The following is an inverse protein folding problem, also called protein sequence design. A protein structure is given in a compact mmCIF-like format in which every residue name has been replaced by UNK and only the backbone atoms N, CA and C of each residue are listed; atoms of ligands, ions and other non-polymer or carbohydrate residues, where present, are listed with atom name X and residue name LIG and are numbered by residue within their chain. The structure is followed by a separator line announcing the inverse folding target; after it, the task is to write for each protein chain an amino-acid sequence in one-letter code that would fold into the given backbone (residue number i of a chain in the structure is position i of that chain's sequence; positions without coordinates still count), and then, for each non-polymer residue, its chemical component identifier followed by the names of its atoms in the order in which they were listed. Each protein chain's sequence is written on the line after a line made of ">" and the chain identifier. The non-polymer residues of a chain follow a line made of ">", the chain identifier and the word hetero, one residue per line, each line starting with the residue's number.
data_IF_941564872211
#
_entry.id   IF_941564872211
#
_cell.length_a   1.000
_cell.length_b   1.000
_cell.length_c   1.000
_cell.angle_alpha   90.00
_cell.angle_beta   90.00
_cell.angle_gamma   90.00
#
_symmetry.space_group_name_H-M   'P 1'
#
loop_
_entity.id
_entity.type
_entity.pdbx_description
1 polymer ?
#
# COMPACT_ATOMS: atom_id res chain seq x y z
N UNK A 1 -46.80 15.00 -20.81
CA UNK A 1 -46.12 14.63 -19.99
C UNK A 1 -44.46 14.18 -19.99
N UNK A 2 -43.46 14.74 -18.96
CA UNK A 2 -42.30 14.66 -19.50
C UNK A 2 -41.82 13.80 -18.59
N UNK A 3 -40.93 13.01 -19.29
CA UNK A 3 -40.28 11.32 -18.80
C UNK A 3 -39.05 12.28 -18.17
N UNK A 4 -38.88 11.61 -16.96
CA UNK A 4 -37.58 12.46 -15.91
C UNK A 4 -36.78 10.79 -16.33
N UNK A 5 -35.54 10.84 -16.95
CA UNK A 5 -34.57 9.99 -16.56
C UNK A 5 -34.66 9.49 -15.00
N UNK A 6 -34.87 8.42 -14.99
CA UNK A 6 -34.59 7.59 -13.58
C UNK A 6 -32.84 8.08 -13.27
N UNK A 7 -32.60 8.64 -12.40
CA UNK A 7 -30.86 8.76 -12.31
C UNK A 7 -30.72 7.34 -11.39
N UNK A 8 -30.04 6.57 -12.22
CA UNK A 8 -29.49 5.15 -11.41
C UNK A 8 -29.03 5.71 -10.35
N UNK A 9 -28.57 5.23 -9.39
CA UNK A 9 -27.59 5.66 -8.31
C UNK A 9 -26.42 5.16 -8.51
N UNK A 10 -25.41 6.13 -8.47
CA UNK A 10 -23.92 5.95 -8.93
C UNK A 10 -23.30 4.99 -8.03
N UNK A 11 -22.85 3.87 -9.09
CA UNK A 11 -22.91 2.61 -8.46
C UNK A 11 -22.02 3.03 -7.72
N UNK A 12 -21.79 2.48 -6.25
CA UNK A 12 -20.89 2.77 -4.93
C UNK A 12 -19.51 1.52 -5.53
N UNK A 13 -18.44 2.42 -5.96
CA UNK A 13 -17.63 1.49 -6.15
C UNK A 13 -16.98 0.34 -4.81
N UNK A 14 -17.00 -0.93 -5.18
CA UNK A 14 -17.61 -1.80 -4.36
C UNK A 14 -15.65 -1.77 -4.21
N UNK A 15 -15.21 -1.42 -3.40
CA UNK A 15 -13.87 -1.84 -3.12
C UNK A 15 -13.27 -2.99 -2.43
N UNK A 16 -13.08 -3.92 -3.48
CA UNK A 16 -12.75 -5.24 -2.74
C UNK A 16 -11.19 -4.40 -2.03
N UNK A 17 -11.75 -3.93 -0.49
CA UNK A 17 -10.45 -4.42 0.37
C UNK A 17 -9.83 -5.39 0.51
N UNK A 18 -9.65 -6.06 0.23
CA UNK A 18 -8.64 -7.28 0.82
C UNK A 18 -8.09 -6.80 2.00
N UNK A 19 -8.92 -7.24 3.15
CA UNK A 19 -8.27 -6.93 3.92
C UNK A 19 -7.06 -7.52 4.36
N UNK A 20 -5.73 -7.20 4.44
CA UNK A 20 -4.34 -7.66 5.29
C UNK A 20 -4.44 -8.03 6.22
N UNK A 21 -3.33 -9.20 7.01
CA UNK A 21 -3.03 -9.09 8.28
C UNK A 21 -2.07 -7.57 8.83
N UNK A 22 -2.52 -7.38 9.69
CA UNK A 22 -1.36 -6.13 9.87
C UNK A 22 -0.20 -6.88 10.36
N UNK A 23 1.22 -6.42 10.15
CA UNK A 23 2.00 -6.50 10.46
C UNK A 23 2.93 -5.80 11.23
N UNK A 24 3.50 -6.56 12.72
CA UNK A 24 4.42 -5.65 13.87
C UNK A 24 5.81 -6.71 13.25
N UNK A 25 6.69 -5.12 12.99
CA UNK A 25 8.21 -5.43 12.89
C UNK A 25 9.05 -4.86 13.86
N UNK A 26 8.81 -5.29 15.00
CA UNK A 26 9.03 -4.53 16.23
C UNK A 26 8.09 -3.97 16.81
N UNK A 27 7.99 -2.47 16.91
CA UNK A 27 7.36 -1.30 17.10
C UNK A 27 6.42 -0.91 15.75
N UNK A 28 7.11 -1.34 14.79
CA UNK A 28 6.30 -0.47 13.78
C UNK A 28 5.67 -1.39 13.11
N UNK A 29 4.17 -0.68 12.90
CA UNK A 29 3.00 -1.45 11.92
C UNK A 29 3.11 -1.58 10.56
N UNK A 30 2.80 -2.11 9.84
CA UNK A 30 2.96 -2.26 8.35
C UNK A 30 1.79 -3.05 7.44
N UNK A 31 1.32 -3.53 6.39
CA UNK A 31 1.13 -5.11 5.81
C UNK A 31 1.67 -5.18 4.60
N UNK A 32 1.36 -6.13 4.03
CA UNK A 32 2.51 -6.83 3.14
C UNK A 32 2.39 -6.01 2.11
N UNK A 33 1.40 -5.05 1.32
CA UNK A 33 1.32 -4.54 -0.21
C UNK A 33 2.16 -3.19 0.07
N UNK A 34 2.31 -2.84 1.78
CA UNK A 34 3.00 -1.43 1.83
C UNK A 34 4.09 -1.76 2.52
N UNK A 35 4.94 -2.92 2.51
CA UNK A 35 5.82 -3.38 2.80
C UNK A 35 7.61 -3.35 1.70
N UNK A 36 8.55 -2.53 1.85
CA UNK A 36 9.63 -3.25 0.64
C UNK A 36 10.52 -3.19 1.27
N UNK A 37 11.46 -4.93 1.65
CA UNK A 37 11.80 -5.30 2.30
C UNK A 37 12.56 -6.73 1.70
N UNK A 38 13.76 -7.32 1.72
CA UNK A 38 14.07 -8.91 1.44
C UNK A 38 13.26 -9.98 2.37
N UNK A 39 12.34 -10.17 1.80
CA UNK A 39 11.59 -11.34 3.01
C UNK A 39 12.50 -12.68 3.45
N UNK A 40 13.51 -13.00 2.67
CA UNK A 40 14.00 -13.33 3.51
C UNK A 40 15.20 -12.89 4.83
N UNK A 41 14.77 -11.77 5.12
CA UNK A 41 15.50 -11.17 6.13
C UNK A 41 13.98 -11.13 7.13
N UNK A 42 12.94 -11.20 6.89
CA UNK A 42 11.93 -11.03 7.43
C UNK A 42 11.83 -12.29 8.75
N UNK A 43 12.01 -12.56 9.72
CA UNK A 43 11.69 -13.62 10.53
C UNK A 43 10.07 -13.42 11.53
N UNK A 44 9.27 -14.62 11.08
CA UNK A 44 8.09 -14.34 12.11
C UNK A 44 8.07 -15.32 13.12
N UNK A 45 7.80 -14.57 14.61
CA UNK A 45 8.34 -14.66 15.83
C UNK A 45 6.76 -15.60 16.38
N UNK A 46 5.04 -14.60 15.62
CA UNK A 46 3.75 -15.06 16.15
C UNK A 46 2.46 -14.95 15.06
N UNK A 47 1.58 -15.64 14.51
CA UNK A 47 0.51 -15.01 13.87
C UNK A 47 -0.62 -15.56 15.07
N UNK A 48 -1.48 -14.29 14.45
CA UNK A 48 -2.97 -14.45 15.60
C UNK A 48 -3.76 -14.58 14.12
N UNK A 49 -5.02 -15.53 14.66
CA UNK A 49 -5.59 -15.46 13.46
C UNK A 49 -7.23 -15.93 14.10
N UNK A 50 -7.12 -15.96 15.75
CA UNK A 50 -8.19 -16.38 16.14
C UNK A 50 -8.62 -14.84 16.79
N UNK A 51 -10.36 -14.71 16.32
CA UNK A 51 -10.58 -13.42 16.90
C UNK A 51 -10.56 -13.16 17.78
N UNK A 52 -11.03 -14.56 19.19
CA UNK A 52 -10.71 -13.51 20.66
C UNK A 52 -9.19 -13.38 20.35
N UNK A 53 -8.23 -13.51 20.02
CA UNK A 53 -7.05 -12.82 20.13
C UNK A 53 -6.33 -11.81 19.37
N UNK A 54 -7.33 -11.71 18.20
CA UNK A 54 -7.58 -10.36 17.71
C UNK A 54 -7.76 -9.14 18.46
N UNK A 55 -9.24 -9.15 19.93
CA UNK A 55 -9.77 -8.09 20.32
C UNK A 55 -8.57 -7.16 20.84
N UNK A 56 -7.37 -7.75 21.10
CA UNK A 56 -6.47 -6.33 21.55
C UNK A 56 -5.24 -5.65 20.81
N UNK A 57 -5.90 -6.02 19.38
CA UNK A 57 -5.38 -5.17 18.50
C UNK A 57 -6.23 -4.36 17.61
N UNK A 58 -7.44 -4.15 17.93
CA UNK A 58 -8.25 -3.71 17.35
C UNK A 58 -9.23 -3.74 16.47
N UNK A 59 -9.35 -2.94 15.50
CA UNK A 59 -10.24 -2.87 14.33
C UNK A 59 -9.00 -3.29 13.08
N UNK A 60 -7.66 -2.15 13.30
CA UNK A 60 -6.94 -2.83 12.61
C UNK A 60 -6.18 -4.20 11.87
N UNK A 61 -6.34 -4.98 13.56
CA UNK A 61 -6.16 -6.41 13.58
C UNK A 61 -7.02 -7.40 12.99
N UNK A 62 -7.93 -7.06 13.03
CA UNK A 62 -9.40 -7.71 12.21
C UNK A 62 -9.26 -8.83 11.58
N UNK A 63 -8.09 -8.86 10.57
CA UNK A 63 -8.08 -9.43 9.29
C UNK A 63 -6.66 -10.16 9.37
N UNK A 64 -6.23 -10.50 10.76
CA UNK A 64 -5.12 -11.27 11.15
C UNK A 64 -4.16 -10.19 11.81
N UNK A 65 -2.56 -10.64 12.58
CA UNK A 65 -2.41 -9.73 13.02
C UNK A 65 -0.59 -10.74 12.70
N UNK A 66 0.37 -10.70 12.55
CA UNK A 66 1.49 -11.18 12.27
C UNK A 66 2.40 -10.44 12.81
N UNK A 67 3.17 -10.94 14.12
CA UNK A 67 4.27 -10.58 14.96
C UNK A 67 5.69 -10.93 14.58
N UNK A 68 6.41 -10.27 14.07
CA UNK A 68 7.93 -10.35 13.19
C UNK A 68 9.04 -9.50 13.50
N UNK A 69 10.18 -9.84 13.47
CA UNK A 69 11.61 -9.35 13.59
C UNK A 69 12.47 -9.45 12.32
N UNK A 70 13.50 -8.22 12.35
CA UNK A 70 14.34 -8.75 11.00
C UNK A 70 15.52 -9.57 11.59
N UNK A 71 16.04 -10.27 10.95
CA UNK A 71 17.21 -11.13 10.79
C UNK A 71 18.53 -10.63 11.06
N UNK A 72 18.13 -9.33 10.32
CA UNK A 72 19.85 -8.36 10.32
C UNK A 72 19.07 -6.81 10.71
N UNK A 73 20.01 -6.10 11.06
CA UNK A 73 20.03 -4.79 11.89
C UNK A 73 20.00 -4.07 10.35
N UNK A 74 18.27 -3.68 9.73
CA UNK A 74 18.50 -2.95 8.37
C UNK A 74 17.11 -2.14 9.15
N UNK A 75 17.86 -0.72 8.57
CA UNK A 75 17.16 0.78 9.29
C UNK A 75 15.37 0.20 7.83
N UNK A 76 14.34 0.59 8.39
CA UNK A 76 12.91 0.78 7.88
C UNK A 76 12.59 1.78 8.08
N UNK A 77 12.35 2.74 6.85
CA UNK A 77 12.27 4.23 6.85
C UNK A 77 10.33 4.10 6.54
N UNK A 78 9.63 5.26 6.84
CA UNK A 78 8.35 6.11 6.58
C UNK A 78 9.03 6.74 5.41
N UNK A 79 7.75 6.70 4.91
CA UNK A 79 7.31 7.04 3.66
C UNK A 79 7.98 8.47 3.32
N UNK A 80 7.88 9.42 3.74
CA UNK A 80 7.98 10.75 4.17
C UNK A 80 9.84 11.10 4.09
N UNK A 81 10.15 9.76 4.71
CA UNK A 81 11.83 9.37 5.08
C UNK A 81 12.17 8.95 3.84
N UNK A 82 11.50 8.08 2.73
CA UNK A 82 12.20 7.63 1.80
C UNK A 82 12.17 8.56 0.84
N UNK A 83 10.79 9.32 0.45
CA UNK A 83 10.44 10.97 -0.34
C UNK A 83 11.56 11.78 -0.40
N UNK A 84 12.41 12.03 0.74
CA UNK A 84 13.61 12.81 1.22
C UNK A 84 14.62 12.11 0.24
N UNK A 85 14.83 10.86 1.06
CA UNK A 85 16.37 10.21 -0.08
C UNK A 85 16.20 10.60 -0.73
N UNK A 86 14.84 10.00 -1.99
CA UNK A 86 15.37 10.04 -3.49
C UNK A 86 15.43 11.41 -3.65
N UNK A 87 14.86 12.80 -3.33
CA UNK A 87 15.08 13.56 -3.19
C UNK A 87 13.96 14.29 -4.20
N UNK A 88 12.59 13.59 -4.06
CA UNK A 88 11.47 13.41 -4.75
C UNK A 88 11.06 15.13 -4.01
N UNK A 89 10.64 16.41 -5.34
CA UNK A 89 9.92 17.66 -4.68
C UNK A 89 9.33 17.49 -3.66
N UNK A 90 8.95 18.72 -2.85
CA UNK A 90 8.16 18.35 -1.42
C UNK A 90 6.83 18.82 -2.77
N UNK A 91 6.54 19.32 -3.50
CA UNK A 91 5.11 20.10 -4.03
C UNK A 91 4.48 18.60 -4.88
N UNK A 92 5.14 17.09 -5.01
CA UNK A 92 4.84 16.13 -5.23
C UNK A 92 4.52 15.15 -4.14
N UNK A 93 4.30 15.28 -2.49
CA UNK A 93 4.54 14.81 -1.84
C UNK A 93 2.75 14.24 -1.61
N UNK A 94 2.10 15.05 -2.21
CA UNK A 94 0.64 14.91 -1.99
C UNK A 94 0.01 14.03 -3.24
N UNK A 95 0.80 13.20 -4.13
CA UNK A 95 0.46 12.73 -4.97
C UNK A 95 0.45 11.33 -4.27
N UNK A 96 -0.95 10.71 -4.61
CA UNK A 96 -1.14 9.07 -4.69
C UNK A 96 0.15 7.76 -4.70
N UNK A 97 0.64 7.12 -4.26
CA UNK A 97 2.14 6.04 -3.96
C UNK A 97 1.27 5.09 -4.06
N UNK A 98 2.01 4.58 -5.54
CA UNK A 98 2.50 3.09 -5.48
C UNK A 98 3.77 2.66 -5.03
N UNK A 99 3.91 1.06 -5.42
CA UNK A 99 4.46 0.29 -5.14
C UNK A 99 4.68 -0.93 -6.10
N UNK A 100 5.52 -0.52 -7.50
CA UNK A 100 5.31 -1.65 -8.72
C UNK A 100 4.02 -1.76 -9.14
N UNK A 101 3.70 -0.45 -9.16
CA UNK A 101 2.15 -0.03 -9.82
C UNK A 101 0.80 -0.47 -9.04
N UNK A 102 1.07 -0.82 -8.06
CA UNK A 102 -0.16 -1.41 -6.89
C UNK A 102 -0.12 -0.12 -5.62
N UNK A 103 -1.22 -0.26 -5.27
CA UNK A 103 -2.00 0.66 -4.52
C UNK A 103 -1.16 0.59 -3.02
N UNK A 104 -1.04 1.35 -2.15
CA UNK A 104 -0.52 0.79 -0.63
C UNK A 104 -1.28 2.10 0.13
N UNK A 105 -1.05 1.69 1.26
CA UNK A 105 -1.52 2.31 2.78
C UNK A 105 -0.17 3.28 3.18
N UNK A 106 -0.29 4.21 2.94
CA UNK A 106 0.75 5.37 3.14
C UNK A 106 1.18 4.97 4.99
N UNK A 107 0.30 5.28 5.43
CA UNK A 107 0.24 5.11 7.29
C UNK A 107 1.13 3.79 7.05
N UNK A 108 1.06 2.89 7.01
CA UNK A 108 1.35 1.33 7.19
C UNK A 108 2.88 1.46 6.10
N UNK A 109 3.14 2.11 5.70
CA UNK A 109 4.80 2.36 4.66
C UNK A 109 5.90 2.01 5.67
N UNK A 110 6.27 0.74 5.08
CA UNK A 110 7.99 0.83 5.60
C UNK A 110 8.83 0.03 4.77
N UNK A 111 9.54 0.62 4.51
CA UNK A 111 10.90 0.47 3.41
C UNK A 111 12.40 0.71 3.76
N UNK A 112 12.90 -1.04 3.31
CA UNK A 112 14.23 -0.99 3.15
C UNK A 112 14.56 0.06 1.87
N UNK A 113 15.42 1.01 2.28
CA UNK A 113 15.71 2.04 0.57
C UNK A 113 16.58 1.15 0.37
N UNK A 114 17.27 0.27 0.33
CA UNK A 114 18.46 -0.42 -0.41
C UNK A 114 17.53 -1.68 -1.28
N UNK A 115 16.22 -1.65 -1.07
CA UNK A 115 15.60 -2.54 -1.83
C UNK A 115 14.99 -1.47 -3.18
N UNK A 116 14.96 -0.21 -2.62
CA UNK A 116 14.52 0.50 -3.55
C UNK A 116 15.15 0.87 -4.71
N UNK A 117 14.95 0.45 -6.09
CA UNK A 117 15.54 1.10 -7.32
C UNK A 117 15.24 2.67 -7.76
N UNK A 118 14.07 3.27 -7.36
CA UNK A 118 13.93 4.78 -7.91
C UNK A 118 12.32 4.45 -7.64
N UNK A 119 12.12 5.82 -7.86
CA UNK A 119 10.71 6.57 -7.60
C UNK A 119 10.48 7.19 -9.10
N UNK A 120 9.54 6.66 -9.80
CA UNK A 120 9.02 7.11 -10.89
C UNK A 120 8.03 8.29 -10.68
N UNK A 121 7.41 8.97 -11.75
CA UNK A 121 6.50 10.13 -12.03
C UNK A 121 5.61 9.43 -13.18
N UNK A 122 4.33 8.90 -12.51
CA UNK A 122 3.57 7.71 -13.90
C UNK A 122 2.68 9.17 -14.10
N UNK A 123 1.62 9.06 -14.91
CA UNK A 123 0.69 9.79 -15.40
C UNK A 123 0.13 8.19 -16.08
N UNK A 124 -1.48 8.13 -15.35
CA UNK A 124 -2.39 7.38 -16.03
C UNK A 124 -2.90 7.49 -17.10
N UNK A 125 -2.49 6.16 -18.05
CA UNK A 125 -2.48 5.78 -19.19
C UNK A 125 -4.20 4.70 -19.22
N UNK A 126 -5.19 5.34 -20.58
CA UNK A 126 -5.24 4.14 -20.90
C UNK A 126 -5.19 2.45 -20.74
N UNK A 127 -3.78 2.25 -21.40
CA UNK A 127 -3.20 1.12 -21.10
C UNK A 127 -2.83 0.33 -20.07
N UNK A 128 -2.45 1.70 -18.80
CA UNK A 128 -2.56 1.08 -17.15
C UNK A 128 -3.88 0.35 -16.72
N UNK A 129 -5.10 1.27 -16.87
CA UNK A 129 -5.66 1.01 -16.57
C UNK A 129 -7.13 -0.48 -17.06
N UNK A 130 -6.48 -0.92 -18.57
CA UNK A 130 -6.55 -2.11 -19.24
C UNK A 130 -5.93 -3.15 -18.67
N UNK A 131 -4.54 -2.81 -18.14
CA UNK A 131 -3.90 -3.75 -17.71
C UNK A 131 -3.70 -3.90 -16.24
N UNK A 132 -4.59 -3.16 -15.29
CA UNK A 132 -4.83 -3.36 -13.70
C UNK A 132 -6.29 -4.01 -13.97
N UNK A 133 -6.56 -4.86 -14.47
CA UNK A 133 -8.19 -5.61 -13.75
C UNK A 133 -8.62 -5.67 -12.71
N UNK A 134 -8.13 -5.84 -11.23
CA UNK A 134 -8.32 -5.41 -10.16
C UNK A 134 -8.16 -4.27 -9.69
N UNK A 135 -7.74 -3.01 -10.08
CA UNK A 135 -7.80 -1.48 -10.01
C UNK A 135 -8.34 -0.98 -10.48
N UNK A 136 -9.08 -1.63 -11.44
CA UNK A 136 -9.86 -0.57 -12.85
C UNK A 136 -10.98 0.19 -12.61
N UNK A 137 -11.55 0.42 -11.32
CA UNK A 137 -12.28 1.35 -10.46
C UNK A 137 -11.11 2.68 -9.32
N UNK A 138 -9.75 2.31 -9.39
CA UNK A 138 -9.15 3.23 -8.59
C UNK A 138 -8.25 3.34 -9.14
N UNK A 139 -7.86 3.72 -10.38
CA UNK A 139 -7.31 4.38 -11.53
C UNK A 139 -8.01 5.51 -12.30
N UNK A 140 -7.35 6.87 -12.34
CA UNK A 140 -7.91 7.87 -12.96
C UNK A 140 -7.09 8.07 -14.45
N UNK A 141 -7.97 8.41 -15.04
CA UNK A 141 -6.82 8.65 -16.61
C UNK A 141 -5.85 9.76 -16.49
N UNK A 142 -5.28 10.23 -16.87
CA UNK A 142 -4.39 11.26 -16.63
C UNK A 142 -4.10 11.97 -15.04
N UNK A 143 -4.11 11.47 -14.30
CA UNK A 143 -4.30 11.34 -12.79
C UNK A 143 -3.09 10.79 -12.53
N UNK A 144 -2.37 11.93 -11.69
CA UNK A 144 -0.49 11.59 -11.66
C UNK A 144 0.22 10.91 -10.37
N UNK A 145 1.11 9.71 -10.31
CA UNK A 145 1.30 9.05 -9.30
C UNK A 145 2.94 8.93 -9.19
N UNK A 146 2.52 8.65 -8.11
CA UNK A 146 4.47 8.48 -7.31
C UNK A 146 4.52 6.85 -7.16
N UNK A 147 5.07 6.22 -8.90
CA UNK A 147 5.81 5.05 -8.43
C UNK A 147 6.90 4.56 -8.28
N UNK A 148 6.91 3.94 -6.54
CA UNK A 148 8.26 3.36 -6.04
C UNK A 148 8.33 1.96 -7.01
N UNK A 149 9.64 2.15 -7.59
CA UNK A 149 10.20 0.88 -8.35
C UNK A 149 10.90 -0.07 -7.71
N UNK A 150 11.06 -1.41 -7.15
CA UNK A 150 11.63 -2.11 -6.16
C UNK A 150 12.38 -2.90 -6.95
N UNK A 151 13.84 -3.39 -6.37
CA UNK A 151 14.64 -4.24 -7.00
C UNK A 151 13.98 -5.84 -7.01
N UNK A 152 14.54 -6.84 -8.20
CA UNK A 152 13.63 -7.91 -8.44
C UNK A 152 15.11 -8.44 -7.36
#
# INVERSE_FOLDING_TARGET
>A
MRNNPILLPAREAFIVNIEQPLIYIGALETNYHSLILDLNNLKILETYTDSTQLEQFGEKGRAGVIIAELKTKTPLLRLEEVLGYFQVPASRHHLKVLIDKKFINRELFLADVKQIEKIEYLEVTQQDILLSPFYKNEWVLGEKYLNIVTKD
#
